data_IF_585837158256
#
_entry.id   IF_585837158256
#
_cell.length_a   1.000
_cell.length_b   1.000
_cell.length_c   1.000
_cell.angle_alpha   90.00
_cell.angle_beta   90.00
_cell.angle_gamma   90.00
#
_symmetry.space_group_name_H-M   'P 1'
#
loop_
_entity.id
_entity.type
_entity.pdbx_description
1 polymer ?
#
# COMPACT_ATOMS: atom_id res chain seq x y z
N UNK A 1 -54.63 44.28 7.25
CA UNK A 1 -54.49 43.13 7.27
C UNK A 1 -55.34 42.05 6.53
N UNK A 2 -55.07 41.57 5.62
CA UNK A 2 -55.38 40.68 4.79
C UNK A 2 -54.16 39.64 4.35
N UNK A 3 -54.01 38.91 5.06
CA UNK A 3 -53.31 37.60 4.15
C UNK A 3 -53.90 36.56 3.27
N UNK A 4 -53.11 36.71 2.41
CA UNK A 4 -53.21 36.05 1.19
C UNK A 4 -52.41 35.17 1.26
N UNK A 5 -52.75 33.58 1.65
CA UNK A 5 -52.40 32.31 1.53
C UNK A 5 -52.71 32.04 0.08
N UNK A 6 -51.37 31.94 -0.66
CA UNK A 6 -51.02 31.42 -1.90
C UNK A 6 -51.33 30.17 -1.77
N UNK A 7 -52.31 29.27 -2.08
CA UNK A 7 -51.91 27.65 -1.86
C UNK A 7 -51.51 27.48 -3.32
N UNK A 8 -49.86 26.96 -3.60
CA UNK A 8 -49.15 26.43 -4.65
C UNK A 8 -49.61 24.96 -4.67
N UNK A 9 -50.81 24.95 -5.35
CA UNK A 9 -51.29 23.30 -5.87
C UNK A 9 -50.30 22.86 -6.69
N UNK A 10 -50.20 22.00 -6.86
CA UNK A 10 -49.10 21.08 -7.26
C UNK A 10 -49.35 21.10 -8.77
N UNK A 11 -48.72 21.68 -9.39
CA UNK A 11 -49.02 21.39 -11.11
C UNK A 11 -47.66 20.88 -11.96
N UNK A 12 -47.77 20.17 -13.37
CA UNK A 12 -46.67 19.30 -13.57
C UNK A 12 -45.86 21.19 -14.11
N UNK A 13 -44.59 20.54 -14.16
CA UNK A 13 -43.37 21.74 -14.65
C UNK A 13 -43.39 21.18 -16.40
N UNK A 14 -44.02 22.18 -17.38
CA UNK A 14 -43.81 22.61 -18.20
C UNK A 14 -42.07 22.72 -18.84
N UNK A 15 -41.42 22.30 -19.79
CA UNK A 15 -39.90 22.45 -19.84
C UNK A 15 -39.88 23.60 -21.01
N UNK A 16 -39.62 24.55 -19.87
CA UNK A 16 -38.95 26.10 -20.20
C UNK A 16 -39.13 27.62 -19.64
N UNK A 17 -39.22 27.40 -18.87
CA UNK A 17 -39.36 28.58 -17.72
C UNK A 17 -38.16 28.41 -16.75
N UNK A 18 -36.78 28.89 -17.50
CA UNK A 18 -35.73 28.79 -16.30
C UNK A 18 -34.88 30.26 -16.43
N UNK A 19 -35.86 31.61 -16.49
CA UNK A 19 -35.59 32.91 -16.51
C UNK A 19 -36.88 33.82 -15.38
N UNK A 20 -37.03 33.27 -14.32
CA UNK A 20 -37.92 34.43 -13.18
C UNK A 20 -37.02 35.62 -13.26
N UNK A 21 -37.00 36.29 -13.23
CA UNK A 21 -36.31 38.04 -12.53
C UNK A 21 -36.74 37.73 -11.42
N UNK A 22 -36.00 37.37 -10.48
CA UNK A 22 -36.23 37.58 -8.96
C UNK A 22 -35.91 39.28 -8.41
N UNK A 23 -35.19 39.54 -8.88
CA UNK A 23 -34.53 41.11 -8.44
C UNK A 23 -35.62 42.05 -7.75
N UNK A 24 -36.66 42.01 -8.21
CA UNK A 24 -38.15 42.67 -7.66
C UNK A 24 -38.63 42.42 -6.62
N UNK A 25 -38.01 41.67 -6.25
CA UNK A 25 -38.68 40.55 -4.95
C UNK A 25 -38.02 41.18 -2.95
N UNK A 26 -38.76 41.11 -2.04
CA UNK A 26 -38.00 41.45 -0.96
C UNK A 26 -36.82 40.49 -0.32
N UNK A 27 -35.75 41.04 0.10
CA UNK A 27 -34.42 40.09 0.34
C UNK A 27 -34.69 39.14 0.55
N UNK A 28 -35.83 38.96 1.89
CA UNK A 28 -36.03 37.21 2.73
C UNK A 28 -37.02 36.40 1.88
N UNK A 29 -38.10 37.37 1.09
CA UNK A 29 -38.74 36.30 -0.14
C UNK A 29 -37.97 35.81 -1.23
N UNK A 30 -37.11 36.41 -1.71
CA UNK A 30 -35.60 36.05 -2.71
C UNK A 30 -34.97 34.80 -2.02
N UNK A 31 -33.88 34.85 -1.01
CA UNK A 31 -33.60 34.07 -0.16
C UNK A 31 -34.50 33.19 0.30
N UNK A 32 -35.64 32.80 0.31
CA UNK A 32 -36.54 31.40 0.80
C UNK A 32 -36.83 30.78 -0.80
N UNK A 33 -36.74 31.98 -1.93
CA UNK A 33 -36.79 31.09 -3.12
C UNK A 33 -35.82 30.37 -3.28
N UNK A 34 -34.46 31.41 -3.44
CA UNK A 34 -33.12 30.59 -4.35
C UNK A 34 -32.81 29.38 -3.10
N UNK A 35 -33.21 29.66 -1.66
CA UNK A 35 -33.20 28.31 -0.37
C UNK A 35 -33.92 27.41 -0.48
N UNK A 36 -35.05 27.14 -1.13
CA UNK A 36 -35.70 26.25 -1.48
C UNK A 36 -35.58 25.69 -3.44
N UNK A 37 -35.21 26.31 -4.37
CA UNK A 37 -34.46 26.01 -5.53
C UNK A 37 -33.66 25.55 -4.88
N UNK A 38 -32.27 25.55 -4.39
CA UNK A 38 -31.29 24.63 -4.38
C UNK A 38 -31.38 23.58 -3.48
N UNK A 39 -32.47 23.31 -2.12
CA UNK A 39 -32.76 21.98 -1.86
C UNK A 39 -33.79 21.26 -3.03
N UNK A 40 -34.12 21.76 -3.59
CA UNK A 40 -35.07 20.83 -4.97
C UNK A 40 -34.18 20.29 -5.98
N UNK A 41 -32.84 21.48 -6.21
CA UNK A 41 -31.71 20.80 -7.03
C UNK A 41 -30.83 19.67 -6.60
N UNK A 42 -30.85 19.74 -5.24
CA UNK A 42 -29.95 18.44 -4.37
C UNK A 42 -30.71 17.45 -3.82
N UNK A 43 -31.95 17.53 -4.44
CA UNK A 43 -32.75 16.56 -3.30
C UNK A 43 -32.78 15.42 -4.75
N UNK A 44 -32.64 15.38 -5.63
CA UNK A 44 -32.27 14.09 -6.77
C UNK A 44 -30.50 13.65 -6.41
N UNK A 45 -29.66 14.55 -5.93
CA UNK A 45 -28.38 14.43 -6.46
C UNK A 45 -27.88 14.31 -4.58
N UNK A 46 -28.55 14.45 -4.03
CA UNK A 46 -28.56 13.90 -2.27
C UNK A 46 -28.82 12.51 -2.26
N UNK A 47 -29.38 11.72 -2.94
CA UNK A 47 -30.09 10.34 -3.22
C UNK A 47 -29.24 9.46 -4.04
N UNK A 48 -28.68 10.25 -5.22
CA UNK A 48 -27.37 9.71 -5.91
C UNK A 48 -26.45 9.65 -5.09
N UNK A 49 -25.91 10.66 -4.40
CA UNK A 49 -24.95 10.35 -3.28
C UNK A 49 -24.74 9.45 -1.95
N UNK A 50 -26.14 9.44 -1.42
CA UNK A 50 -26.11 8.19 -0.70
C UNK A 50 -26.24 6.74 -1.13
N UNK A 51 -26.84 6.44 -2.04
CA UNK A 51 -26.66 5.52 -2.85
C UNK A 51 -25.07 4.65 -3.37
N UNK A 52 -24.39 5.80 -3.95
CA UNK A 52 -22.74 5.76 -3.96
C UNK A 52 -22.07 5.16 -2.90
N UNK A 53 -22.26 6.27 -1.62
CA UNK A 53 -21.80 5.94 -0.60
C UNK A 53 -22.10 4.95 -0.19
N UNK A 54 -23.41 3.94 0.13
CA UNK A 54 -23.78 2.94 0.05
C UNK A 54 -23.43 2.15 -0.07
N UNK A 55 -23.04 1.53 -1.31
CA UNK A 55 -22.29 1.20 -2.36
C UNK A 55 -21.09 0.67 -1.63
N UNK A 56 -20.46 1.75 -1.73
CA UNK A 56 -19.04 2.01 -1.46
C UNK A 56 -18.59 1.19 -0.24
N UNK A 57 -19.52 1.19 0.78
CA UNK A 57 -19.64 0.56 2.18
C UNK A 57 -19.85 -0.50 2.64
N UNK A 58 -20.73 -0.89 1.65
CA UNK A 58 -21.28 -2.21 1.73
C UNK A 58 -19.93 -3.30 1.10
N UNK A 59 -19.43 -2.55 -0.16
CA UNK A 59 -18.69 -3.68 -1.10
C UNK A 59 -17.36 -3.33 -0.01
N UNK A 60 -16.71 -2.57 0.62
CA UNK A 60 -15.57 -2.18 1.40
C UNK A 60 -15.86 -3.23 2.27
N UNK A 61 -16.59 -2.99 3.08
CA UNK A 61 -16.73 -4.31 3.92
C UNK A 61 -17.02 -5.97 3.73
N UNK A 62 -17.91 -6.23 2.53
CA UNK A 62 -17.79 -7.29 1.98
C UNK A 62 -16.12 -7.60 1.72
N UNK A 63 -15.66 -7.03 0.48
CA UNK A 63 -14.21 -7.43 0.34
C UNK A 63 -13.45 -7.49 1.32
N UNK A 64 -13.23 -7.05 2.82
CA UNK A 64 -12.55 -7.04 3.54
C UNK A 64 -13.07 -8.45 4.37
N UNK A 65 -13.78 -8.81 4.39
CA UNK A 65 -14.49 -9.77 5.14
C UNK A 65 -13.92 -11.16 4.34
N UNK A 66 -13.62 -11.10 2.78
CA UNK A 66 -13.84 -11.72 1.62
C UNK A 66 -12.19 -12.14 2.08
N UNK A 67 -11.31 -11.39 2.02
CA UNK A 67 -9.62 -11.24 2.00
C UNK A 67 -9.26 -11.45 3.25
N UNK A 68 -10.19 -11.09 4.35
CA UNK A 68 -9.29 -11.72 5.55
C UNK A 68 -9.82 -14.01 5.66
N UNK A 69 -10.78 -13.87 5.22
CA UNK A 69 -11.27 -15.25 5.20
C UNK A 69 -10.08 -16.05 3.65
N UNK A 70 -9.81 -15.27 3.03
CA UNK A 70 -8.90 -15.77 2.24
C UNK A 70 -7.44 -16.01 2.79
N UNK A 71 -6.90 -14.67 3.39
CA UNK A 71 -5.46 -14.37 3.56
C UNK A 71 -5.97 -16.06 4.85
N UNK A 72 -6.58 -16.18 5.78
CA UNK A 72 -6.69 -17.15 6.46
C UNK A 72 -6.79 -19.14 6.23
N UNK A 73 -7.63 -18.70 4.89
CA UNK A 73 -7.33 -19.93 4.10
C UNK A 73 -6.36 -20.54 3.67
N UNK A 74 -5.77 -19.55 2.48
CA UNK A 74 -4.70 -19.76 1.55
C UNK A 74 -3.84 -18.80 1.58
N UNK A 75 -2.83 -18.63 2.43
CA UNK A 75 -2.13 -17.74 2.75
C UNK A 75 -1.10 -17.59 1.82
N UNK A 76 -0.61 -19.03 0.65
CA UNK A 76 0.30 -18.14 -0.19
C UNK A 76 0.04 -18.20 -1.24
N UNK A 77 -1.35 -18.11 -1.63
CA UNK A 77 -2.22 -17.89 -2.78
C UNK A 77 -2.31 -15.87 -2.91
N UNK A 78 -3.15 -15.92 -1.41
CA UNK A 78 -2.74 -14.41 -0.81
C UNK A 78 -1.79 -13.54 -1.05
N UNK A 79 -0.87 -14.10 -0.77
CA UNK A 79 0.82 -13.28 -0.39
C UNK A 79 1.10 -12.82 -1.63
N UNK A 80 0.96 -14.45 -2.45
CA UNK A 80 1.31 -14.33 -4.00
C UNK A 80 0.31 -12.79 -5.06
N UNK A 81 -0.95 -13.48 -5.04
CA UNK A 81 -1.73 -12.38 -5.80
C UNK A 81 -1.73 -10.71 -5.16
N UNK A 82 -1.29 -10.73 -3.57
CA UNK A 82 -1.43 -8.82 -2.93
C UNK A 82 0.56 -8.79 -3.49
N UNK A 83 1.54 -9.59 -4.00
CA UNK A 83 3.04 -9.25 -4.13
C UNK A 83 2.51 -9.02 -5.80
N UNK A 84 2.00 -9.51 -6.65
CA UNK A 84 1.79 -9.27 -8.05
C UNK A 84 0.78 -8.06 -8.17
N UNK A 85 -0.08 -7.66 -7.09
CA UNK A 85 -0.95 -6.39 -7.10
C UNK A 85 0.13 -5.38 -6.68
N UNK A 86 0.94 -5.22 -5.65
CA UNK A 86 1.73 -4.39 -5.60
C UNK A 86 3.03 -3.66 -6.42
N UNK A 87 3.33 -5.26 -7.11
CA UNK A 87 3.65 -4.54 -8.48
C UNK A 87 3.19 -4.25 -10.09
N UNK A 88 2.09 -4.37 -9.91
CA UNK A 88 1.46 -4.06 -11.00
C UNK A 88 0.51 -2.55 -10.54
N UNK A 89 0.25 -2.62 -9.83
CA UNK A 89 -0.98 -1.20 -9.57
C UNK A 89 -0.08 0.44 -9.45
N UNK A 90 1.04 0.12 -8.81
CA UNK A 90 2.05 1.08 -9.43
C UNK A 90 2.35 1.48 -10.40
N UNK A 91 3.25 0.60 -11.12
CA UNK A 91 2.78 0.57 -12.78
C UNK A 91 2.53 0.88 -13.68
N UNK A 92 1.06 0.82 -13.53
CA UNK A 92 -0.55 1.50 -14.11
C UNK A 92 -0.40 3.05 -13.90
N UNK A 93 -0.26 3.11 -12.66
CA UNK A 93 -0.86 4.78 -12.24
C UNK A 93 0.65 5.44 -12.46
N UNK A 94 1.86 5.06 -12.76
CA UNK A 94 2.97 5.57 -13.59
C UNK A 94 3.21 5.94 -14.76
N UNK A 95 2.55 4.93 -15.25
CA UNK A 95 2.68 4.97 -16.75
C UNK A 95 1.44 6.26 -17.32
N UNK A 96 0.66 6.06 -16.44
CA UNK A 96 -1.09 6.59 -16.44
C UNK A 96 -0.57 8.80 -16.16
N UNK A 97 0.02 8.86 -15.14
CA UNK A 97 0.42 9.68 -14.39
C UNK A 97 1.80 10.59 -15.43
N UNK A 98 2.32 9.73 -15.99
CA UNK A 98 4.16 10.10 -16.79
C UNK A 98 5.00 10.76 -16.01
N UNK A 99 5.05 9.35 -14.87
CA UNK A 99 6.25 9.65 -13.47
C UNK A 99 7.52 8.84 -14.04
N UNK A 100 8.00 9.37 -14.97
CA UNK A 100 9.33 8.94 -15.63
C UNK A 100 10.14 8.39 -14.45
N UNK A 101 10.57 9.52 -13.78
CA UNK A 101 11.62 9.15 -12.23
C UNK A 101 11.37 8.01 -11.81
N UNK A 102 10.30 7.88 -11.41
CA UNK A 102 10.24 6.40 -10.80
C UNK A 102 9.62 5.49 -11.25
N UNK A 103 9.48 5.05 -12.96
CA UNK A 103 9.29 4.51 -13.49
C UNK A 103 10.97 3.33 -13.91
N UNK A 104 12.14 4.89 -14.21
CA UNK A 104 13.35 4.06 -14.18
C UNK A 104 14.11 3.59 -13.38
N UNK A 105 13.54 4.20 -11.92
CA UNK A 105 14.17 3.39 -10.11
C UNK A 105 13.41 1.80 -10.18
N UNK A 106 12.22 2.00 -10.93
CA UNK A 106 11.57 0.75 -10.57
C UNK A 106 11.57 -0.24 -11.27
N UNK A 107 12.20 -0.35 -12.98
CA UNK A 107 12.66 -1.04 -13.87
C UNK A 107 14.02 -1.44 -13.64
N UNK A 108 14.82 -0.81 -12.74
CA UNK A 108 15.98 -0.95 -12.71
C UNK A 108 15.94 -2.11 -11.18
N UNK A 109 15.50 -1.60 -10.20
CA UNK A 109 15.22 -2.21 -8.87
C UNK A 109 14.35 -3.81 -9.05
N UNK A 110 13.41 -3.79 -10.35
CA UNK A 110 12.84 -5.04 -10.55
C UNK A 110 13.54 -6.02 -11.28
N UNK A 111 14.58 -5.12 -12.43
CA UNK A 111 15.15 -6.21 -12.98
C UNK A 111 16.66 -6.49 -12.17
N UNK A 112 17.12 -6.44 -11.37
CA UNK A 112 17.94 -6.91 -9.99
C UNK A 112 17.16 -7.56 -9.07
N UNK A 113 16.29 -7.48 -9.02
CA UNK A 113 15.05 -8.51 -8.04
C UNK A 113 14.87 -9.53 -8.45
N UNK A 114 14.27 -9.60 -9.88
CA UNK A 114 13.97 -10.62 -10.43
C UNK A 114 15.49 -11.53 -10.79
N UNK A 115 16.86 -10.99 -11.13
CA UNK A 115 18.05 -11.80 -11.36
C UNK A 115 18.27 -12.47 -9.60
N UNK A 116 18.17 -11.93 -8.76
CA UNK A 116 18.56 -12.27 -7.42
C UNK A 116 17.47 -13.31 -6.51
N UNK A 117 15.95 -13.24 -7.34
CA UNK A 117 14.88 -14.31 -6.99
C UNK A 117 15.57 -15.74 -8.36
N UNK A 118 15.66 -15.23 -9.23
CA UNK A 118 16.25 -16.05 -10.43
C UNK A 118 17.29 -17.33 -9.55
N UNK A 119 17.80 -16.33 -9.16
CA UNK A 119 19.21 -17.44 -8.49
C UNK A 119 18.44 -18.44 -7.49
N UNK A 120 18.24 -17.98 -6.39
CA UNK A 120 17.27 -18.01 -5.39
C UNK A 120 16.49 -19.27 -5.70
N UNK A 121 15.48 -19.63 -7.01
CA UNK A 121 14.80 -20.45 -7.17
C UNK A 121 15.37 -21.28 -8.36
N UNK A 122 17.03 -21.13 -8.70
CA UNK A 122 17.37 -22.51 -9.63
C UNK A 122 17.60 -23.62 -8.44
N UNK A 123 17.52 -24.88 -9.49
CA UNK A 123 18.06 -26.15 -8.92
C UNK A 123 19.01 -26.60 -9.80
N UNK A 124 20.18 -27.32 -8.74
CA UNK A 124 20.50 -27.64 -7.89
C UNK A 124 21.21 -25.89 -6.75
N UNK A 125 20.59 -25.55 -5.61
CA UNK A 125 20.97 -24.17 -5.02
C UNK A 125 22.75 -24.20 -5.05
N UNK A 126 23.24 -23.32 -6.22
CA UNK A 126 24.69 -22.80 -4.85
C UNK A 126 24.82 -22.88 -3.93
N UNK A 127 25.75 -22.83 -3.26
CA UNK A 127 26.34 -22.49 -1.81
C UNK A 127 26.42 -20.99 -1.58
N UNK A 128 26.31 -20.39 -2.26
CA UNK A 128 27.06 -18.81 -2.11
C UNK A 128 25.50 -17.49 -2.57
N UNK A 129 24.30 -18.21 -3.48
CA UNK A 129 23.64 -17.78 -3.40
C UNK A 129 22.73 -17.12 -2.14
N UNK A 130 22.66 -18.04 -1.27
CA UNK A 130 22.13 -17.39 -0.01
C UNK A 130 22.47 -16.15 0.65
N UNK A 131 23.92 -16.05 0.37
CA UNK A 131 24.68 -14.91 1.04
C UNK A 131 24.13 -13.74 0.25
N UNK A 132 24.25 -14.25 -1.24
CA UNK A 132 23.50 -13.03 -2.15
C UNK A 132 22.57 -12.52 -1.80
N UNK A 133 21.59 -13.59 -2.08
CA UNK A 133 20.10 -12.95 -1.44
C UNK A 133 19.85 -12.25 -0.22
N UNK A 134 20.72 -12.88 1.01
CA UNK A 134 20.13 -11.77 2.30
C UNK A 134 21.22 -10.18 1.76
N UNK A 135 22.52 -10.52 1.41
CA UNK A 135 23.00 -8.81 1.16
C UNK A 135 22.10 -7.89 0.33
N UNK A 136 21.70 -8.51 -0.62
CA UNK A 136 20.90 -7.74 -1.61
C UNK A 136 19.76 -7.28 -0.84
N UNK A 137 18.84 -8.17 -0.04
CA UNK A 137 18.01 -7.52 0.49
C UNK A 137 17.96 -6.73 1.59
N UNK A 138 19.31 -7.20 2.42
CA UNK A 138 19.33 -6.11 3.31
C UNK A 138 20.24 -4.78 3.14
N UNK A 139 20.67 -4.59 1.86
CA UNK A 139 21.04 -3.52 1.18
C UNK A 139 19.79 -2.22 1.05
N UNK A 140 18.95 -3.07 0.26
CA UNK A 140 17.30 -2.61 0.27
C UNK A 140 16.79 -2.15 1.17
N UNK A 141 16.66 -3.08 2.31
CA UNK A 141 16.05 -2.60 3.95
C UNK A 141 16.74 -1.38 4.19
N UNK A 142 18.16 -1.47 4.32
CA UNK A 142 18.86 -0.13 4.76
C UNK A 142 18.76 1.28 4.07
N UNK A 143 18.40 1.36 2.64
CA UNK A 143 18.56 2.54 1.59
C UNK A 143 17.07 2.84 1.92
N UNK A 144 16.27 1.71 1.74
CA UNK A 144 14.34 2.36 2.22
C UNK A 144 14.35 2.66 3.55
N UNK A 145 14.55 2.20 4.66
CA UNK A 145 15.19 2.68 5.84
C UNK A 145 14.83 4.34 6.03
N UNK A 146 16.51 4.38 5.53
CA UNK A 146 17.11 5.68 5.48
C UNK A 146 16.36 6.79 4.97
N UNK A 147 16.23 6.27 3.63
CA UNK A 147 15.28 6.95 2.79
C UNK A 147 14.13 6.94 3.80
N UNK A 148 13.63 6.29 4.22
CA UNK A 148 11.84 6.75 5.04
C UNK A 148 12.12 7.90 6.23
N UNK A 149 12.95 7.83 6.78
CA UNK A 149 13.89 8.69 8.16
C UNK A 149 14.00 10.20 7.77
N UNK A 150 14.75 10.19 6.49
CA UNK A 150 14.96 11.15 5.29
C UNK A 150 13.62 12.13 5.23
N UNK A 151 13.19 11.19 4.76
CA UNK A 151 11.44 11.41 4.49
C UNK A 151 10.22 11.85 5.38
N UNK A 152 10.41 11.19 6.54
CA UNK A 152 9.96 11.93 7.74
C UNK A 152 10.27 13.57 8.40
N UNK A 153 11.67 13.34 8.40
CA UNK A 153 12.30 14.47 8.90
C UNK A 153 12.12 15.37 7.70
N UNK A 154 12.25 15.18 7.02
CA UNK A 154 11.48 16.35 5.73
C UNK A 154 10.16 17.30 5.60
N UNK A 155 9.49 16.28 6.13
CA UNK A 155 8.10 16.32 6.78
C UNK A 155 7.40 17.15 7.94
N UNK A 156 8.54 16.41 8.42
CA UNK A 156 8.28 17.38 10.09
C UNK A 156 9.18 18.45 10.05
N UNK A 157 10.07 18.89 9.46
CA UNK A 157 11.01 20.11 8.89
C UNK A 157 10.24 20.96 8.44
N UNK A 158 8.82 20.62 7.71
CA UNK A 158 8.02 21.68 6.98
C UNK A 158 6.81 21.75 7.85
N UNK A 159 6.15 20.70 8.70
CA UNK A 159 5.45 21.31 9.38
C UNK A 159 5.77 21.94 10.60
N UNK A 160 6.40 22.14 11.24
CA UNK A 160 7.21 23.10 12.16
C UNK A 160 7.56 24.61 11.47
N UNK A 161 6.97 25.07 10.28
CA UNK A 161 7.05 25.57 9.46
C UNK A 161 9.04 26.53 9.86
N UNK A 162 10.25 25.41 10.00
CA UNK A 162 11.25 25.64 10.05
C UNK A 162 11.95 26.03 8.37
N UNK A 163 10.88 25.35 7.27
CA UNK A 163 10.94 25.69 5.82
C UNK A 163 11.15 26.85 5.23
N UNK A 164 10.22 27.79 6.50
CA UNK A 164 9.80 29.18 6.39
C UNK A 164 11.44 30.01 6.56
N UNK A 165 12.17 29.61 7.38
CA UNK A 165 13.61 29.88 7.91
C UNK A 165 14.58 29.77 6.34
N UNK A 166 14.37 28.75 5.80
CA UNK A 166 15.31 28.90 4.49
C UNK A 166 14.61 29.32 3.19
N UNK A 167 13.84 30.06 3.54
CA UNK A 167 12.79 30.63 2.34
C UNK A 167 12.32 29.48 1.16
N UNK A 168 12.44 28.54 1.69
CA UNK A 168 11.42 27.39 0.58
C UNK A 168 10.29 27.32 1.10
N UNK A 169 9.16 26.77 0.17
CA UNK A 169 7.81 26.86 0.01
C UNK A 169 7.12 25.69 0.72
N UNK A 170 6.31 25.98 1.56
CA UNK A 170 5.77 24.88 2.37
C UNK A 170 4.99 23.70 0.95
N UNK A 171 4.54 24.09 -0.08
CA UNK A 171 4.09 23.12 -1.00
C UNK A 171 5.89 22.08 -1.57
N UNK A 172 6.78 23.06 -1.94
CA UNK A 172 7.64 21.48 -2.34
C UNK A 172 8.29 21.34 -1.38
N UNK A 173 8.62 21.57 0.21
CA UNK A 173 9.45 20.96 1.30
C UNK A 173 8.02 19.49 1.00
N UNK A 174 6.75 19.76 1.24
CA UNK A 174 5.90 18.71 1.70
C UNK A 174 5.70 17.76 0.69
N UNK A 175 5.53 18.35 -0.90
CA UNK A 175 5.75 17.27 -2.13
C UNK A 175 7.16 16.50 -1.84
N UNK A 176 8.47 16.62 -1.57
CA UNK A 176 9.36 16.33 -1.12
C UNK A 176 9.31 15.05 -0.10
N UNK A 177 9.14 15.90 0.88
CA UNK A 177 8.63 15.01 2.17
C UNK A 177 8.15 13.12 1.98
N UNK A 178 6.60 13.65 1.70
CA UNK A 178 5.82 12.83 1.18
C UNK A 178 6.13 11.59 -0.21
N UNK A 179 7.04 12.35 -0.70
CA UNK A 179 7.55 11.27 -2.17
C UNK A 179 8.40 10.78 -1.55
N UNK A 180 9.74 11.34 -0.57
CA UNK A 180 10.81 9.84 0.22
C UNK A 180 9.60 9.42 0.94
N UNK A 181 8.92 9.59 1.56
CA UNK A 181 8.05 8.77 2.68
C UNK A 181 7.46 7.69 1.44
N UNK A 182 6.59 7.62 0.40
CA UNK A 182 6.16 6.85 -0.48
C UNK A 182 7.28 5.90 -1.16
N UNK A 183 8.68 6.24 -1.13
CA UNK A 183 9.81 5.41 -2.07
C UNK A 183 10.08 4.72 -0.37
N UNK A 184 10.06 5.08 0.45
CA UNK A 184 11.34 4.10 1.34
C UNK A 184 9.85 3.38 2.24
N UNK A 185 8.69 3.43 2.03
CA UNK A 185 8.10 2.57 2.74
C UNK A 185 7.47 1.79 1.52
N UNK A 186 7.09 2.27 0.07
CA UNK A 186 6.83 1.33 -0.82
C UNK A 186 7.67 -0.26 -1.15
N UNK A 187 9.14 0.41 -1.55
CA UNK A 187 10.33 -0.71 -1.34
C UNK A 187 10.53 -1.07 -0.52
N UNK A 188 10.39 -0.59 1.04
CA UNK A 188 10.30 -1.79 2.16
C UNK A 188 9.57 -2.47 2.11
N UNK A 189 7.78 -2.23 1.71
CA UNK A 189 7.30 -3.46 1.98
C UNK A 189 7.55 -4.64 1.16
N UNK A 190 7.67 -4.04 -0.38
CA UNK A 190 7.97 -5.25 -1.71
C UNK A 190 9.06 -6.03 -1.18
N UNK A 191 10.52 -5.42 -0.68
CA UNK A 191 11.46 -6.12 -0.60
C UNK A 191 10.97 -6.86 0.55
N UNK A 192 10.37 -6.92 1.52
CA UNK A 192 10.16 -7.74 2.46
C UNK A 192 9.79 -9.09 2.02
N UNK A 193 8.36 -8.66 1.14
CA UNK A 193 7.32 -9.32 0.72
C UNK A 193 8.37 -10.67 0.00
N UNK A 194 9.47 -10.15 -1.10
CA UNK A 194 10.36 -10.86 -1.98
C UNK A 194 11.46 -11.64 -1.07
N UNK A 195 11.74 -11.01 -0.15
CA UNK A 195 12.98 -11.85 0.78
C UNK A 195 11.73 -12.92 1.43
N UNK A 196 10.78 -13.07 1.80
CA UNK A 196 10.23 -14.12 2.95
C UNK A 196 9.86 -15.02 1.67
N UNK A 197 9.64 -14.83 0.28
CA UNK A 197 9.69 -15.66 -0.81
C UNK A 197 10.84 -16.35 -0.99
N UNK A 198 11.82 -15.22 -1.21
CA UNK A 198 13.18 -16.00 -1.48
C UNK A 198 13.61 -17.29 0.04
N UNK A 199 13.06 -16.75 0.73
CA UNK A 199 14.16 -17.37 1.82
C UNK A 199 12.84 -18.92 2.24
N UNK A 200 11.55 -19.23 1.80
CA UNK A 200 10.66 -19.95 1.34
C UNK A 200 10.98 -20.67 0.28
N UNK A 201 11.50 -20.35 -1.03
CA UNK A 201 12.46 -21.24 -1.83
C UNK A 201 13.79 -21.48 -1.65
N UNK A 202 14.39 -21.09 -1.08
CA UNK A 202 15.67 -21.74 -0.82
C UNK A 202 15.49 -22.59 0.86
N UNK A 203 14.64 -22.63 1.71
CA UNK A 203 14.75 -23.51 2.10
C UNK A 203 13.95 -24.94 2.18
N UNK A 204 13.07 -24.55 1.06
CA UNK A 204 12.33 -25.71 0.49
C UNK A 204 13.64 -26.55 -0.19
N UNK A 205 14.21 -25.97 -1.00
CA UNK A 205 15.73 -26.54 -1.80
C UNK A 205 16.38 -27.20 -1.00
N UNK A 206 17.14 -26.73 0.22
CA UNK A 206 18.00 -26.74 1.02
C UNK A 206 17.31 -28.28 1.56
N UNK A 207 16.42 -28.49 1.74
CA UNK A 207 16.33 -30.03 2.26
C UNK A 207 16.40 -30.42 3.58
N UNK A 208 16.89 -29.59 4.60
CA UNK A 208 17.66 -30.04 6.17
C UNK A 208 16.52 -30.57 7.14
N UNK A 209 14.93 -29.95 6.74
CA UNK A 209 13.37 -29.68 7.23
C UNK A 209 12.63 -30.51 6.71
N UNK A 210 12.71 -31.97 7.09
CA UNK A 210 11.41 -32.58 6.54
C UNK A 210 10.18 -32.69 7.97
N UNK A 211 8.88 -32.31 7.33
CA UNK A 211 8.06 -31.77 8.55
C UNK A 211 7.66 -33.30 8.82
N UNK A 212 7.96 -34.63 8.25
CA UNK A 212 7.08 -35.69 8.27
C UNK A 212 8.55 -37.12 8.48
N UNK A 213 9.86 -36.70 8.85
CA UNK A 213 11.02 -37.47 8.74
C UNK A 213 11.92 -37.58 9.37
N UNK A 214 13.31 -38.45 9.64
CA UNK A 214 14.25 -38.48 10.12
C UNK A 214 15.33 -37.24 9.03
N UNK A 215 15.77 -36.42 9.80
CA UNK A 215 17.01 -35.32 9.04
C UNK A 215 17.59 -36.54 8.17
N UNK A 216 17.90 -36.54 6.85
CA UNK A 216 18.98 -37.44 6.02
C UNK A 216 20.14 -37.22 6.15
N UNK A 217 20.77 -35.45 6.25
CA UNK A 217 21.85 -35.16 6.70
C UNK A 217 22.29 -34.31 8.06
N UNK A 218 23.15 -35.39 8.22
CA UNK A 218 23.44 -34.34 10.10
C UNK A 218 24.80 -33.01 9.45
N UNK A 219 24.08 -32.05 10.37
CA UNK A 219 24.94 -30.45 10.10
C UNK A 219 25.67 -30.73 10.97
N UNK A 220 27.79 -30.53 10.59
CA UNK A 220 28.25 -30.28 11.32
C UNK A 220 28.14 -28.72 12.10
N UNK A 221 29.00 -28.65 13.21
CA UNK A 221 28.50 -27.13 14.25
C UNK A 221 29.50 -26.25 13.50
N UNK A 222 30.86 -26.13 12.60
CA UNK A 222 31.45 -25.51 11.68
C UNK A 222 30.92 -25.26 10.50
N UNK A 223 29.63 -25.18 10.36
CA UNK A 223 29.35 -25.31 9.12
C UNK A 223 27.92 -24.35 8.80
N UNK A 224 27.45 -23.33 8.38
CA UNK A 224 26.44 -22.60 8.19
C UNK A 224 25.20 -23.90 7.89
N UNK A 225 24.12 -23.20 8.35
CA UNK A 225 22.73 -24.00 7.89
C UNK A 225 22.27 -23.85 6.93
N UNK A 226 22.55 -22.59 6.31
CA UNK A 226 21.85 -21.85 4.79
C UNK A 226 22.09 -21.92 3.83
N UNK A 227 23.82 -21.94 4.13
CA UNK A 227 24.67 -21.93 2.97
C UNK A 227 25.50 -22.97 2.91
N UNK A 228 26.08 -23.91 3.48
CA UNK A 228 26.56 -25.21 3.69
C UNK A 228 28.41 -24.70 3.76
N UNK A 229 28.08 -23.84 3.97
CA UNK A 229 29.85 -23.34 4.03
C UNK A 229 30.37 -23.03 5.34
N UNK A 230 31.49 -22.84 5.22
CA UNK A 230 32.04 -23.10 6.74
C UNK A 230 32.07 -21.71 7.48
N UNK A 231 31.68 -21.60 8.72
CA UNK A 231 31.91 -20.90 9.55
C UNK A 231 33.07 -20.17 10.44
N UNK A 232 33.83 -19.09 9.31
CA UNK A 232 35.15 -18.64 10.06
C UNK A 232 35.51 -17.92 11.25
N UNK A 233 34.08 -17.29 11.94
CA UNK A 233 34.37 -16.62 12.96
C UNK A 233 33.06 -17.07 14.13
N UNK A 234 33.81 -17.24 15.42
CA UNK A 234 32.79 -17.86 16.16
C UNK A 234 31.80 -17.06 16.69
N UNK A 235 30.60 -17.91 17.66
CA UNK A 235 29.27 -16.60 17.74
C UNK A 235 29.56 -15.54 18.63
N UNK A 236 31.06 -15.50 19.49
CA UNK A 236 31.43 -14.39 20.31
C UNK A 236 32.43 -13.22 19.49
N UNK A 237 32.72 -13.15 18.56
CA UNK A 237 33.75 -12.31 17.75
C UNK A 237 32.99 -11.40 16.67
N UNK A 238 33.50 -10.38 16.57
CA UNK A 238 32.84 -9.46 15.53
C UNK A 238 33.85 -10.08 14.45
N UNK A 239 33.28 -10.47 13.26
CA UNK A 239 33.68 -10.84 12.01
C UNK A 239 34.21 -9.53 11.59
N UNK A 240 35.07 -9.51 10.78
CA UNK A 240 35.56 -9.00 9.80
C UNK A 240 34.60 -9.05 8.30
N UNK A 241 34.44 -10.02 8.21
CA UNK A 241 33.47 -10.43 7.09
C UNK A 241 31.89 -10.59 7.73
N UNK A 242 31.44 -11.57 8.31
CA UNK A 242 29.95 -11.81 8.42
C UNK A 242 30.45 -12.51 10.28
N UNK A 243 29.18 -11.65 10.72
CA UNK A 243 29.21 -12.41 11.96
C UNK A 243 28.34 -13.68 12.31
N UNK A 244 28.75 -14.67 13.05
CA UNK A 244 28.18 -15.71 13.40
C UNK A 244 27.11 -15.97 14.54
N UNK A 245 25.82 -15.98 14.13
CA UNK A 245 24.67 -16.29 15.44
C UNK A 245 24.37 -17.53 15.78
N UNK A 246 24.31 -18.36 16.78
CA UNK A 246 23.81 -19.60 17.57
C UNK A 246 22.89 -19.34 17.53
N UNK A 247 21.24 -19.96 16.70
CA UNK A 247 20.16 -20.13 16.94
C UNK A 247 19.85 -21.03 17.84
N UNK A 248 19.41 -19.79 18.93
CA UNK A 248 18.78 -20.72 20.58
C UNK A 248 17.33 -20.88 20.33
N UNK A 249 16.93 -21.45 19.28
CA UNK A 249 15.88 -21.95 19.24
C UNK A 249 14.62 -21.82 20.27
N UNK A 250 13.78 -20.67 20.53
CA UNK A 250 12.51 -20.79 21.13
C UNK A 250 12.20 -19.46 21.06
N UNK A 251 10.93 -19.06 19.60
CA UNK A 251 10.29 -18.09 19.10
C UNK A 251 10.25 -16.95 20.44
N UNK A 252 10.47 -15.92 20.58
CA UNK A 252 9.84 -14.43 20.92
C UNK A 252 10.38 -13.54 20.16
N UNK A 253 9.11 -12.95 19.30
CA UNK A 253 9.90 -11.56 18.29
C UNK A 253 9.72 -10.94 19.44
N UNK A 254 10.67 -9.57 19.61
CA UNK A 254 10.28 -8.47 19.96
C UNK A 254 9.38 -7.68 19.09
N UNK A 255 8.50 -6.95 20.67
CA UNK A 255 7.02 -6.23 20.01
C UNK A 255 8.02 -4.78 19.37
N UNK A 256 8.85 -4.41 18.67
CA UNK A 256 8.80 -3.23 17.85
C UNK A 256 9.00 -3.40 16.47
N UNK A 257 9.37 -5.42 16.33
CA UNK A 257 9.34 -5.54 14.80
C UNK A 257 7.80 -6.02 14.58
N UNK A 258 7.13 -6.72 15.52
CA UNK A 258 6.10 -7.02 15.42
C UNK A 258 5.13 -5.72 15.25
N UNK A 259 5.13 -4.93 15.33
CA UNK A 259 4.44 -3.08 15.01
C UNK A 259 4.70 -2.89 13.91
N UNK A 260 6.32 -2.55 13.58
CA UNK A 260 6.66 -2.36 12.05
C UNK A 260 5.79 -3.47 11.11
N UNK A 261 6.07 -4.76 11.68
CA UNK A 261 5.58 -6.06 10.44
C UNK A 261 4.14 -5.47 10.03
N UNK A 262 3.22 -4.75 10.83
CA UNK A 262 1.73 -4.97 10.92
C UNK A 262 1.25 -3.88 10.51
N UNK A 263 2.34 -2.53 10.62
CA UNK A 263 2.24 -1.59 9.68
C UNK A 263 2.17 -1.57 8.44
N UNK A 264 3.64 -2.09 8.06
CA UNK A 264 3.46 -2.51 6.56
C UNK A 264 3.21 -3.67 5.95
N UNK A 265 2.45 -4.74 7.08
CA UNK A 265 1.12 -5.50 6.13
C UNK A 265 -0.29 -4.44 6.02
N UNK A 266 -0.64 -3.42 6.54
CA UNK A 266 -1.78 -2.75 6.63
C UNK A 266 -1.13 -1.62 5.03
N UNK A 267 -0.07 -0.98 5.31
CA UNK A 267 0.49 -0.42 3.73
C UNK A 267 0.12 -1.18 2.71
N UNK A 268 0.51 -2.76 2.77
CA UNK A 268 0.32 -3.38 1.75
C UNK A 268 -0.83 -3.55 1.14
N UNK A 269 -1.97 -3.61 2.03
CA UNK A 269 -2.81 -3.36 2.12
C UNK A 269 -3.92 -2.42 0.90
N UNK A 270 -3.48 -1.64 1.57
CA UNK A 270 -3.73 -0.20 1.34
C UNK A 270 -3.86 -0.16 -0.39
N UNK A 271 -2.23 0.24 -0.75
CA UNK A 271 -1.43 0.11 -1.89
C UNK A 271 -1.96 -1.01 -2.98
N UNK A 272 -2.13 -2.26 -2.45
CA UNK A 272 -2.28 -3.17 -4.04
C UNK A 272 -4.16 -3.56 -3.52
N UNK A 273 -5.04 -3.10 -2.96
CA UNK A 273 -6.47 -3.66 -2.57
C UNK A 273 -6.97 -2.20 -2.79
N UNK A 274 -6.84 -1.56 -2.72
CA UNK A 274 -7.73 -0.26 -2.28
C UNK A 274 -8.13 0.18 -3.70
N UNK A 275 -7.16 0.27 -4.65
CA UNK A 275 -7.39 0.66 -6.22
C UNK A 275 -8.31 -0.39 -6.65
N UNK A 276 -8.23 -1.14 -6.82
CA UNK A 276 -9.34 -2.53 -7.02
C UNK A 276 -10.55 -2.18 -6.57
N UNK A 277 -10.77 -2.11 -5.36
CA UNK A 277 -11.86 -1.77 -4.68
C UNK A 277 -12.87 -0.64 -5.15
N UNK A 278 -11.88 0.25 -5.27
CA UNK A 278 -12.61 1.74 -5.64
C UNK A 278 -12.78 1.03 -7.62
N UNK A 279 -12.51 0.62 -7.71
CA UNK A 279 -12.34 0.38 -9.07
C UNK A 279 -13.45 -0.46 -9.62
N UNK A 280 -13.67 -1.50 -8.54
CA UNK A 280 -14.86 -2.40 -8.88
C UNK A 280 -16.07 -2.05 -7.98
N UNK A 281 -15.91 -0.97 -7.30
CA UNK A 281 -17.14 -0.09 -7.01
C UNK A 281 -17.67 1.28 -7.85
N UNK A 282 -16.62 1.96 -9.01
CA UNK A 282 -16.91 2.65 -10.22
C UNK A 282 -17.45 1.37 -10.81
N UNK A 283 -17.05 0.28 -11.23
CA UNK A 283 -17.58 -0.40 -12.17
C UNK A 283 -19.09 -0.62 -11.73
N UNK A 284 -19.18 -1.07 -10.70
CA UNK A 284 -20.78 -1.45 -9.71
C UNK A 284 -21.40 0.25 -10.22
N UNK A 285 -21.20 1.33 -9.74
CA UNK A 285 -22.37 2.52 -10.14
C UNK A 285 -22.15 2.86 -11.90
N UNK A 286 -21.50 2.38 -12.43
CA UNK A 286 -20.80 2.53 -14.15
C UNK A 286 -22.54 1.56 -14.55
N UNK A 287 -22.71 -0.03 -13.98
CA UNK A 287 -23.67 -0.81 -14.52
C UNK A 287 -24.82 -0.44 -14.34
N UNK A 288 -25.15 0.20 -12.63
CA UNK A 288 -26.17 0.96 -12.00
C UNK A 288 -26.74 2.64 -12.99
N UNK A 289 -26.07 2.93 -13.90
CA UNK A 289 -26.43 4.39 -14.27
C UNK A 289 -25.80 5.35 -13.56
N UNK A 290 -25.62 5.07 -12.24
CA UNK A 290 -24.96 5.89 -10.94
C UNK A 290 -24.14 6.78 -11.18
N UNK A 291 -23.45 7.32 -12.28
CA UNK A 291 -22.53 8.00 -12.52
C UNK A 291 -22.88 9.45 -13.31
#
# INVERSE_FOLDING_TARGET
MAVVEVEVVGAPLEPGADEVDLSHLDPDERWRIEHARMHAKHRGHEAMHAEMVLILIATLVVAQLLLVQWKQRHPRSYNMVTLFQMWVVPLYFTVKLHWWRFLGIWIFFSAITAFVTFRATRKPLVQTTPRLVYKWFLLIYKISYATGIVGYMAVMFTLFGLNLLFRIKPEDGMDFGISLLFYGLYYGVLERDFAEMCADYMASTIGFYSACGMPTKHLSDSVCAVCGQQIFVDVNEEGIIENTYRLSCNHVWERPHVMYGQLLDWLRYLVAWQPVIIGLVQGINYILGLE
#
